data_IF_466322746123
#
_entry.id   IF_466322746123
#
_cell.length_a   1.000
_cell.length_b   1.000
_cell.length_c   1.000
_cell.angle_alpha   90.00
_cell.angle_beta   90.00
_cell.angle_gamma   90.00
#
_symmetry.space_group_name_H-M   'P 1'
#
loop_
_entity.id
_entity.type
_entity.pdbx_description
1 polymer ?
#
# COMPACT_ATOMS: atom_id res chain seq x y z
N UNK A 1 5.67 -7.39 -3.71
CA UNK A 1 5.08 -6.97 -5.01
C UNK A 1 3.81 -7.32 -5.73
N UNK A 2 3.33 -6.99 -6.26
CA UNK A 2 2.27 -7.69 -6.92
C UNK A 2 3.12 -7.59 -8.46
N UNK A 3 2.92 -8.94 -8.99
CA UNK A 3 3.36 -8.96 -10.45
C UNK A 3 2.71 -7.91 -11.26
N UNK A 4 3.98 -7.49 -12.03
CA UNK A 4 4.12 -6.37 -13.81
C UNK A 4 2.47 -6.96 -13.96
N UNK A 5 1.83 -7.85 -14.42
CA UNK A 5 0.93 -8.61 -15.40
C UNK A 5 -0.18 -7.87 -14.90
N UNK A 6 -0.51 -7.92 -13.30
CA UNK A 6 -1.72 -7.73 -12.75
C UNK A 6 -2.00 -6.47 -12.54
N UNK A 7 -0.72 -5.40 -12.12
CA UNK A 7 -1.10 -4.36 -12.09
C UNK A 7 -0.94 -3.36 -13.74
N UNK A 8 -0.51 -3.81 -14.93
CA UNK A 8 -0.73 -3.60 -16.27
C UNK A 8 -2.51 -4.20 -16.24
N UNK A 9 -2.86 -5.25 -15.87
CA UNK A 9 -3.98 -5.53 -15.67
C UNK A 9 -5.30 -4.43 -15.10
N UNK A 10 -4.89 -4.22 -13.55
CA UNK A 10 -5.75 -3.21 -13.32
C UNK A 10 -5.63 -1.68 -13.83
N UNK A 11 -4.48 -1.23 -14.80
CA UNK A 11 -4.50 -0.59 -15.28
C UNK A 11 -5.66 -0.13 -16.61
N UNK A 12 -5.41 -1.38 -17.41
CA UNK A 12 -6.24 -1.67 -18.66
C UNK A 12 -7.90 -1.57 -18.35
N UNK A 13 -8.34 -1.67 -17.09
CA UNK A 13 -9.30 -2.26 -16.43
C UNK A 13 -9.65 -0.63 -16.17
N UNK A 14 -8.65 -0.03 -15.62
CA UNK A 14 -9.04 1.38 -14.81
C UNK A 14 -9.20 2.73 -16.33
N UNK A 15 -8.70 2.55 -17.67
CA UNK A 15 -8.60 2.99 -18.99
C UNK A 15 -10.28 2.58 -19.39
N UNK A 16 -10.61 1.48 -19.25
CA UNK A 16 -11.85 0.96 -19.82
C UNK A 16 -13.11 1.36 -18.72
N UNK A 17 -12.61 1.62 -17.55
CA UNK A 17 -13.73 2.57 -17.07
C UNK A 17 -13.88 3.82 -16.97
N UNK A 18 -12.81 4.29 -17.16
CA UNK A 18 -13.26 6.17 -17.66
C UNK A 18 -13.49 6.33 -19.11
N UNK A 19 -13.13 5.40 -19.80
CA UNK A 19 -13.65 5.78 -21.47
C UNK A 19 -15.44 5.37 -21.56
N UNK A 20 -15.76 3.84 -20.95
CA UNK A 20 -16.95 3.24 -21.31
C UNK A 20 -17.46 2.76 -20.64
N UNK A 21 -17.09 2.95 -19.59
CA UNK A 21 -17.37 2.15 -18.11
C UNK A 21 -17.38 0.44 -17.63
N UNK A 22 -17.58 0.17 -16.62
CA UNK A 22 -16.77 -1.37 -16.31
C UNK A 22 -18.22 -2.38 -15.91
N UNK A 23 -18.02 -3.69 -16.76
CA UNK A 23 -19.38 -4.25 -16.16
C UNK A 23 -19.12 -4.78 -15.03
N UNK A 24 -20.36 -5.29 -14.47
CA UNK A 24 -20.20 -5.90 -12.97
C UNK A 24 -19.27 -6.79 -12.92
N UNK A 25 -18.78 -7.90 -13.81
CA UNK A 25 -17.75 -9.08 -13.58
C UNK A 25 -16.30 -8.40 -13.20
N UNK A 26 -16.26 -7.60 -14.58
CA UNK A 26 -14.75 -6.30 -14.85
C UNK A 26 -14.73 -5.59 -13.44
N UNK A 27 -15.25 -5.09 -12.91
CA UNK A 27 -15.60 -4.01 -11.73
C UNK A 27 -15.35 -5.17 -10.34
N UNK A 28 -16.21 -6.56 -10.48
CA UNK A 28 -15.66 -7.49 -9.35
C UNK A 28 -13.66 -7.61 -9.62
N UNK A 29 -13.67 -7.96 -10.48
CA UNK A 29 -12.43 -8.43 -10.90
C UNK A 29 -11.34 -7.40 -10.39
N UNK A 30 -11.86 -6.07 -10.87
CA UNK A 30 -10.88 -4.69 -10.68
C UNK A 30 -10.92 -4.38 -8.83
N UNK A 31 -11.41 -4.79 -8.42
CA UNK A 31 -11.98 -4.58 -6.96
C UNK A 31 -10.76 -6.01 -6.27
N UNK A 32 -11.13 -7.04 -6.40
CA UNK A 32 -10.00 -8.20 -6.21
C UNK A 32 -8.43 -7.71 -6.08
N UNK A 33 -8.39 -7.30 -7.78
CA UNK A 33 -6.81 -7.04 -7.44
C UNK A 33 -6.21 -5.44 -6.93
N UNK A 34 -7.24 -4.42 -6.51
CA UNK A 34 -7.06 -3.53 -6.23
C UNK A 34 -6.69 -4.02 -4.49
N UNK A 35 -7.20 -4.81 -4.27
CA UNK A 35 -7.43 -5.23 -2.58
C UNK A 35 -6.08 -5.80 -2.61
N UNK A 36 -5.73 -6.86 -3.40
CA UNK A 36 -4.45 -7.50 -3.34
C UNK A 36 -3.40 -6.97 -3.23
N UNK A 37 -3.53 -5.67 -4.39
CA UNK A 37 -2.49 -4.67 -4.35
C UNK A 37 -2.10 -3.66 -3.22
N UNK A 38 -3.07 -3.31 -2.73
CA UNK A 38 -2.95 -2.66 -1.46
C UNK A 38 -2.16 -3.35 -0.19
N UNK A 39 -3.30 -4.73 -0.10
CA UNK A 39 -2.57 -5.33 1.02
C UNK A 39 -0.86 -5.55 0.93
N UNK A 40 -0.12 -5.20 -0.33
CA UNK A 40 1.09 -5.54 -0.41
C UNK A 40 1.64 -4.82 -0.67
N UNK A 41 0.96 -3.70 -0.74
CA UNK A 41 1.55 -1.95 -0.65
C UNK A 41 2.03 -1.77 0.76
N UNK A 42 0.74 -1.61 1.91
CA UNK A 42 0.23 -1.52 2.68
C UNK A 42 1.43 -1.71 3.77
N UNK A 43 1.88 -3.57 3.60
CA UNK A 43 2.78 -4.52 4.18
C UNK A 43 4.41 -3.51 3.38
N UNK A 44 4.68 -3.36 2.26
CA UNK A 44 5.79 -2.72 2.07
C UNK A 44 6.12 -1.65 3.04
N UNK A 45 4.83 -0.88 3.11
CA UNK A 45 4.95 0.64 3.27
C UNK A 45 5.47 0.74 4.81
N UNK A 46 4.30 0.07 5.65
CA UNK A 46 4.81 -0.32 7.24
C UNK A 46 6.26 -0.89 7.24
N UNK A 47 6.94 -1.65 6.51
CA UNK A 47 7.91 -1.82 6.89
C UNK A 47 8.84 -0.89 6.17
N UNK A 48 8.63 0.08 5.60
CA UNK A 48 9.30 1.12 4.85
C UNK A 48 9.84 1.97 6.19
N UNK A 49 8.44 2.65 6.94
CA UNK A 49 8.14 3.23 8.05
C UNK A 49 8.49 2.62 8.87
N UNK A 50 9.01 1.66 9.19
CA UNK A 50 10.05 1.00 10.40
C UNK A 50 11.38 0.87 10.25
N UNK A 51 11.63 1.28 9.19
CA UNK A 51 13.30 1.76 9.06
C UNK A 51 13.43 3.07 9.07
N UNK A 52 12.39 4.10 8.86
CA UNK A 52 12.33 5.62 8.65
C UNK A 52 11.94 6.04 10.39
N UNK A 53 13.00 7.27 10.10
CA UNK A 53 12.79 7.51 11.64
C UNK A 53 12.54 9.00 11.10
N UNK A 54 11.44 9.86 11.53
CA UNK A 54 11.66 11.07 11.15
C UNK A 54 12.35 12.30 12.41
N UNK A 55 13.05 13.19 11.80
CA UNK A 55 13.73 14.21 13.01
C UNK A 55 12.91 15.44 12.34
N UNK A 56 12.85 16.20 13.58
CA UNK A 56 12.48 17.89 13.33
C UNK A 56 13.42 18.76 13.04
N UNK A 57 13.09 19.88 12.09
CA UNK A 57 14.59 20.38 12.05
C UNK A 57 15.58 21.33 12.60
N UNK A 58 14.88 21.05 14.54
CA UNK A 58 16.13 21.24 15.23
C UNK A 58 16.59 19.48 15.71
N UNK A 59 16.44 19.15 15.01
CA UNK A 59 17.14 17.42 15.49
C UNK A 59 16.36 16.35 16.71
N UNK A 60 15.06 16.94 16.70
CA UNK A 60 14.66 16.28 17.44
C UNK A 60 13.78 14.78 17.07
N UNK A 61 13.69 13.73 17.50
CA UNK A 61 13.14 12.66 16.93
C UNK A 61 11.11 12.71 17.45
N UNK A 62 10.98 13.08 16.26
CA UNK A 62 9.22 13.42 16.41
C UNK A 62 8.90 12.04 15.16
N UNK A 63 8.64 11.10 15.68
CA UNK A 63 8.44 9.51 15.10
C UNK A 63 7.65 9.47 15.54
N UNK A 64 6.38 9.33 15.19
CA UNK A 64 5.16 8.73 16.39
C UNK A 64 5.12 7.84 16.68
N UNK A 65 4.63 8.20 18.00
CA UNK A 65 4.44 7.15 19.33
C UNK A 65 3.78 5.90 18.22
N UNK A 66 2.66 5.76 18.25
CA UNK A 66 2.13 5.07 16.94
C UNK A 66 3.37 3.51 16.54
N UNK A 67 3.99 4.17 15.41
CA UNK A 67 5.18 3.33 14.95
C UNK A 67 6.13 2.87 16.01
N UNK A 68 6.77 3.66 17.36
CA UNK A 68 7.17 3.16 17.70
C UNK A 68 7.15 2.36 18.40
N UNK A 69 5.79 1.90 19.01
CA UNK A 69 4.88 0.93 19.61
C UNK A 69 5.28 -0.63 18.73
N UNK A 70 4.67 -0.17 17.60
CA UNK A 70 4.81 -1.03 16.51
C UNK A 70 5.98 -2.01 16.25
N UNK A 71 6.75 -1.00 15.98
CA UNK A 71 8.24 -1.51 16.35
C UNK A 71 8.64 -2.59 17.34
N UNK A 72 8.45 -1.84 18.62
CA UNK A 72 8.86 -2.77 19.86
C UNK A 72 7.76 -4.20 19.51
N UNK A 73 6.64 -4.00 19.83
CA UNK A 73 5.84 -5.48 19.23
C UNK A 73 6.30 -6.25 18.67
N UNK A 74 6.77 -6.10 17.20
CA UNK A 74 7.66 -6.86 16.40
C UNK A 74 9.04 -7.54 16.96
N UNK A 75 9.95 -6.46 17.61
CA UNK A 75 10.99 -6.95 18.13
C UNK A 75 10.98 -7.76 19.65
N UNK A 76 9.73 -8.13 20.18
CA UNK A 76 9.36 -9.32 21.61
C UNK A 76 9.43 -10.68 20.66
N UNK A 77 9.39 -10.99 19.31
CA UNK A 77 9.70 -11.76 18.93
C UNK A 77 11.17 -12.41 19.33
#
# INVERSE_FOLDING_TARGET
MLSKEKLARINELSKKAKAEGLTEVEAKEQTQLRSEYLETFRKSMTSTLEHVKVVDPEGNDVTPQKIKNIKEKRNLH
#
